data_IF_849990489437
#
_entry.id   IF_849990489437
#
_cell.length_a   1.000
_cell.length_b   1.000
_cell.length_c   1.000
_cell.angle_alpha   90.00
_cell.angle_beta   90.00
_cell.angle_gamma   90.00
#
_symmetry.space_group_name_H-M   'P 1'
#
loop_
_entity.id
_entity.type
_entity.pdbx_description
1 polymer ?
#
# COMPACT_ATOMS: atom_id res chain seq x y z
N UNK A 1 -12.02 20.26 33.68
CA UNK A 1 -13.31 20.53 32.69
C UNK A 1 -13.57 19.37 32.29
N UNK A 2 -15.38 19.45 32.07
CA UNK A 2 -15.97 18.03 31.59
C UNK A 2 -16.24 18.62 29.90
N UNK A 3 -15.13 17.80 29.11
CA UNK A 3 -15.32 17.79 27.72
C UNK A 3 -16.58 17.14 27.40
N UNK A 4 -17.79 17.74 27.50
CA UNK A 4 -19.08 17.14 26.25
C UNK A 4 -18.33 17.22 25.27
N UNK A 5 -18.65 16.78 24.42
CA UNK A 5 -18.98 17.39 23.17
C UNK A 5 -20.06 18.40 22.45
N UNK A 6 -19.24 19.31 22.65
CA UNK A 6 -20.26 20.65 22.93
C UNK A 6 -19.80 20.95 21.03
N UNK A 7 -20.94 21.32 19.88
CA UNK A 7 -20.38 21.47 18.74
C UNK A 7 -19.98 23.01 18.87
N UNK A 8 -18.20 22.97 19.24
CA UNK A 8 -17.80 23.65 19.24
C UNK A 8 -17.55 24.84 17.76
N UNK A 9 -17.83 24.23 16.74
CA UNK A 9 -18.24 24.69 15.27
C UNK A 9 -19.39 25.02 14.44
N UNK A 10 -20.44 24.99 15.71
CA UNK A 10 -21.46 25.45 15.44
C UNK A 10 -21.57 26.96 14.87
N UNK A 11 -20.42 28.42 14.90
CA UNK A 11 -20.05 29.26 14.54
C UNK A 11 -20.18 29.56 12.82
N UNK A 12 -19.05 27.84 12.68
CA UNK A 12 -18.25 27.78 11.71
C UNK A 12 -19.47 27.13 10.57
N UNK A 13 -20.53 26.38 10.98
CA UNK A 13 -21.74 25.96 10.53
C UNK A 13 -22.70 26.64 9.83
N UNK A 14 -23.09 27.73 11.09
CA UNK A 14 -23.70 29.16 10.77
C UNK A 14 -23.12 29.94 9.43
N UNK A 15 -22.02 30.39 9.88
CA UNK A 15 -21.11 30.98 8.49
C UNK A 15 -21.08 29.81 7.05
N UNK A 16 -20.79 28.86 7.35
CA UNK A 16 -21.31 27.87 6.15
C UNK A 16 -22.78 27.99 5.40
N UNK A 17 -23.61 28.12 6.16
CA UNK A 17 -25.12 28.05 5.75
C UNK A 17 -25.30 29.13 5.44
N UNK A 18 -24.41 30.19 5.86
CA UNK A 18 -24.91 31.43 5.21
C UNK A 18 -24.29 32.10 3.62
N UNK A 19 -23.35 31.19 3.51
CA UNK A 19 -22.68 31.29 1.98
C UNK A 19 -23.10 30.63 1.01
N UNK A 20 -24.44 29.89 1.36
CA UNK A 20 -25.23 28.66 0.34
C UNK A 20 -25.54 29.97 -0.52
N UNK A 21 -26.10 29.37 -1.72
CA UNK A 21 -26.84 30.26 -3.03
C UNK A 21 -28.10 30.47 -2.17
N UNK A 22 -28.96 29.80 -1.26
CA UNK A 22 -29.76 30.26 -1.15
C UNK A 22 -30.11 31.76 -0.02
N UNK A 23 -29.42 31.89 0.48
CA UNK A 23 -28.80 32.13 2.12
C UNK A 23 -28.02 33.74 1.43
N UNK A 24 -27.08 33.65 0.55
CA UNK A 24 -26.54 34.88 0.02
C UNK A 24 -27.16 35.98 -0.47
N UNK A 25 -28.14 35.63 -0.89
CA UNK A 25 -28.83 37.33 -1.62
C UNK A 25 -29.57 37.67 -0.32
N UNK A 26 -30.31 37.15 0.95
CA UNK A 26 -30.73 38.07 2.19
C UNK A 26 -29.53 38.26 2.87
N UNK A 27 -28.24 37.24 3.47
CA UNK A 27 -27.38 37.88 4.15
C UNK A 27 -26.20 38.54 4.09
N UNK A 28 -25.64 38.29 2.35
CA UNK A 28 -24.20 38.83 2.05
C UNK A 28 -24.09 39.57 1.10
N UNK A 29 -25.69 40.14 0.58
CA UNK A 29 -25.73 40.87 -0.88
C UNK A 29 -24.83 42.41 -1.13
N UNK A 30 -25.07 42.49 0.63
CA UNK A 30 -23.92 44.50 0.77
C UNK A 30 -22.70 43.99 0.95
N UNK A 31 -21.91 44.63 0.47
CA UNK A 31 -20.46 44.77 0.73
C UNK A 31 -19.88 44.50 2.12
N UNK A 32 -20.76 45.80 2.94
CA UNK A 32 -20.68 45.28 4.55
C UNK A 32 -21.06 44.43 5.30
N UNK A 33 -21.55 43.65 4.63
CA UNK A 33 -22.29 42.39 5.47
C UNK A 33 -21.15 41.44 4.95
N UNK A 34 -20.56 41.46 3.54
CA UNK A 34 -19.56 40.43 3.37
C UNK A 34 -18.22 40.74 4.26
N UNK A 35 -17.65 41.68 4.71
CA UNK A 35 -16.77 42.25 5.06
C UNK A 35 -16.77 42.07 6.99
N UNK A 36 -18.07 41.91 7.40
CA UNK A 36 -18.51 41.48 8.46
C UNK A 36 -18.39 40.31 9.19
N UNK A 37 -19.07 39.46 7.62
CA UNK A 37 -18.66 37.78 7.82
C UNK A 37 -17.45 37.64 7.52
N UNK A 38 -16.30 38.45 7.15
CA UNK A 38 -15.20 37.42 6.81
C UNK A 38 -14.62 37.81 7.97
N UNK A 39 -14.61 39.10 8.92
CA UNK A 39 -14.11 39.15 10.18
C UNK A 39 -14.54 38.26 11.17
N UNK A 40 -15.78 37.76 11.00
CA UNK A 40 -16.44 36.92 11.99
C UNK A 40 -15.70 35.24 11.55
N UNK A 41 -15.53 35.08 10.39
CA UNK A 41 -14.60 33.70 10.25
C UNK A 41 -13.12 33.64 10.94
N UNK A 42 -12.67 34.76 10.87
CA UNK A 42 -11.10 34.73 11.11
C UNK A 42 -10.91 35.06 12.58
N UNK A 43 -11.95 35.78 13.17
CA UNK A 43 -11.89 35.48 14.65
C UNK A 43 -12.80 34.36 14.94
N UNK A 44 -13.18 33.64 14.53
CA UNK A 44 -14.27 31.99 15.12
C UNK A 44 -12.70 31.23 15.01
N UNK A 45 -11.61 31.42 13.63
CA UNK A 45 -10.58 30.54 13.29
C UNK A 45 -9.62 30.56 14.45
N UNK A 46 -9.86 31.87 14.91
CA UNK A 46 -8.62 32.08 15.63
C UNK A 46 -8.97 31.85 17.59
N UNK A 47 -10.37 32.10 17.36
CA UNK A 47 -11.03 31.49 19.17
C UNK A 47 -10.81 29.75 19.10
N UNK A 48 -11.06 29.07 17.81
CA UNK A 48 -10.92 27.10 18.17
C UNK A 48 -9.47 27.23 17.84
N UNK A 49 -8.35 27.62 17.12
CA UNK A 49 -7.28 27.65 17.70
C UNK A 49 -6.71 27.92 19.05
N UNK A 50 -6.73 28.98 19.90
CA UNK A 50 -5.75 29.28 21.20
C UNK A 50 -7.11 28.16 22.03
N UNK A 51 -8.25 27.77 21.67
CA UNK A 51 -9.26 26.74 22.75
C UNK A 51 -8.54 24.97 22.25
N UNK A 52 -8.12 24.88 21.07
CA UNK A 52 -7.73 23.72 20.90
C UNK A 52 -5.75 23.99 21.57
N UNK A 53 -5.06 24.65 21.20
CA UNK A 53 -3.95 25.03 22.35
C UNK A 53 -4.24 24.86 23.59
N UNK A 54 -5.26 25.31 24.23
CA UNK A 54 -5.29 25.46 25.43
C UNK A 54 -5.62 23.98 26.12
N UNK A 55 -5.98 23.14 25.45
CA UNK A 55 -6.77 21.78 25.63
C UNK A 55 -5.76 20.67 25.02
N UNK A 56 -4.33 21.40 24.82
CA UNK A 56 -3.34 20.45 24.44
C UNK A 56 -2.49 20.21 26.07
N UNK A 57 -2.45 21.28 26.73
CA UNK A 57 -2.05 21.54 28.05
C UNK A 57 -2.93 20.98 29.42
N UNK A 58 -3.99 20.40 28.81
CA UNK A 58 -4.87 20.31 30.09
C UNK A 58 -4.45 18.67 30.66
N UNK A 59 -4.93 18.37 31.60
CA UNK A 59 -4.85 17.18 31.64
C UNK A 59 -5.87 16.27 32.04
N UNK A 60 -6.02 16.01 30.26
CA UNK A 60 -7.25 15.38 29.64
C UNK A 60 -6.18 13.68 29.63
N UNK A 61 -7.48 12.71 29.25
CA UNK A 61 -6.71 11.74 28.98
C UNK A 61 -7.12 11.42 27.62
N UNK A 62 -5.48 10.73 26.82
CA UNK A 62 -5.44 10.90 25.53
C UNK A 62 -6.77 9.84 24.60
N UNK A 63 -7.72 9.22 25.02
CA UNK A 63 -8.51 8.33 24.84
C UNK A 63 -9.17 9.80 24.31
N UNK A 64 -9.70 10.69 25.37
CA UNK A 64 -10.81 11.47 24.94
C UNK A 64 -10.31 12.68 24.50
N UNK A 65 -9.45 13.11 24.23
CA UNK A 65 -8.60 14.15 22.96
C UNK A 65 -8.40 13.29 22.09
N UNK A 66 -8.50 12.06 21.90
CA UNK A 66 -8.53 11.71 20.86
C UNK A 66 -9.27 11.61 20.17
N UNK A 67 -10.58 10.99 20.68
CA UNK A 67 -11.81 11.13 20.28
C UNK A 67 -12.76 12.47 20.17
N UNK A 68 -12.00 13.44 20.38
CA UNK A 68 -12.28 14.99 20.73
C UNK A 68 -11.67 15.39 19.28
N UNK A 69 -10.52 15.01 18.91
CA UNK A 69 -9.54 15.69 18.16
C UNK A 69 -10.66 15.35 16.82
N UNK A 70 -10.23 13.59 16.40
CA UNK A 70 -11.41 13.28 15.31
C UNK A 70 -12.55 13.36 15.23
N UNK A 71 -13.21 13.84 16.14
CA UNK A 71 -14.42 14.31 15.89
C UNK A 71 -14.53 15.41 15.62
N UNK A 72 -13.67 16.98 15.10
CA UNK A 72 -13.57 17.80 15.23
C UNK A 72 -12.78 17.45 13.41
N UNK A 73 -11.97 16.38 13.69
CA UNK A 73 -11.66 16.74 12.13
C UNK A 73 -12.67 16.40 10.89
N UNK A 74 -13.36 15.11 11.67
CA UNK A 74 -14.39 14.90 10.56
C UNK A 74 -15.95 15.48 10.34
N UNK A 75 -16.21 16.62 11.09
CA UNK A 75 -16.92 17.98 10.90
C UNK A 75 -16.25 18.69 9.99
N UNK A 76 -15.10 19.08 9.92
CA UNK A 76 -14.37 19.82 9.27
C UNK A 76 -13.84 19.62 8.06
N UNK A 77 -13.96 18.22 7.41
CA UNK A 77 -13.90 17.57 6.25
C UNK A 77 -15.33 18.04 5.84
N UNK A 78 -16.55 17.39 6.48
CA UNK A 78 -17.71 17.31 6.15
C UNK A 78 -18.41 19.23 5.43
N UNK A 79 -17.50 19.96 6.25
CA UNK A 79 -17.88 21.48 5.92
C UNK A 79 -17.18 21.71 4.98
N UNK A 80 -15.85 20.76 4.55
CA UNK A 80 -15.13 21.47 3.44
C UNK A 80 -15.78 21.07 2.20
N UNK A 81 -16.22 19.80 2.38
CA UNK A 81 -17.24 18.83 0.70
C UNK A 81 -18.30 19.36 0.74
N UNK A 82 -19.10 20.13 2.06
CA UNK A 82 -20.22 20.64 1.49
C UNK A 82 -20.34 21.69 0.76
N UNK A 83 -19.25 23.42 1.41
CA UNK A 83 -18.87 23.97 0.31
C UNK A 83 -18.61 23.85 -1.19
N UNK A 84 -17.42 22.95 -0.74
CA UNK A 84 -17.29 22.56 -2.58
C UNK A 84 -18.52 22.10 -3.28
N UNK A 85 -19.59 21.50 -2.96
CA UNK A 85 -20.30 21.18 -4.09
C UNK A 85 -21.36 22.26 -4.15
N UNK A 86 -21.45 22.95 -2.83
CA UNK A 86 -22.06 24.60 -3.44
C UNK A 86 -21.53 25.45 -4.59
N UNK A 87 -20.35 25.55 -4.31
CA UNK A 87 -19.83 26.33 -5.41
C UNK A 87 -19.83 25.78 -6.83
N UNK A 88 -19.62 24.52 -6.85
CA UNK A 88 -19.87 23.80 -8.33
C UNK A 88 -20.99 23.65 -8.84
N UNK A 89 -21.60 24.01 -8.04
CA UNK A 89 -23.35 23.95 -8.53
C UNK A 89 -23.87 25.69 -9.11
N UNK A 90 -23.37 26.64 -7.65
CA UNK A 90 -23.92 28.28 -8.39
C UNK A 90 -22.99 28.53 -9.46
N UNK A 91 -21.48 27.44 -9.75
CA UNK A 91 -20.96 28.08 -11.01
C UNK A 91 -22.26 27.35 -12.54
N UNK A 92 -22.90 26.29 -12.25
CA UNK A 92 -23.57 26.50 -13.89
C UNK A 92 -24.77 27.04 -13.97
N UNK A 93 -25.24 27.57 -12.82
CA UNK A 93 -26.74 28.16 -12.73
C UNK A 93 -26.76 29.98 -12.56
N UNK A 94 -25.80 30.42 -12.14
CA UNK A 94 -26.53 31.92 -11.61
C UNK A 94 -25.45 33.27 -12.39
N UNK A 95 -26.13 34.39 -12.23
CA UNK A 95 -25.61 35.25 -12.91
C UNK A 95 -23.56 35.76 -13.01
N UNK A 96 -23.41 36.45 -13.49
CA UNK A 96 -21.04 36.18 -13.54
C UNK A 96 -21.37 37.26 -12.18
N UNK A 97 -22.04 38.19 -11.80
CA UNK A 97 -21.49 39.03 -10.90
C UNK A 97 -21.69 38.24 -9.56
N UNK A 98 -22.87 37.99 -9.49
CA UNK A 98 -23.22 36.77 -8.12
C UNK A 98 -21.76 35.37 -7.73
N UNK A 99 -21.80 34.91 -9.22
CA UNK A 99 -21.39 33.72 -9.15
C UNK A 99 -19.15 34.06 -8.55
N UNK A 100 -18.59 35.44 -8.70
CA UNK A 100 -17.68 35.81 -8.66
C UNK A 100 -17.62 35.96 -6.80
N UNK A 101 -18.73 37.02 -6.53
CA UNK A 101 -18.69 36.81 -4.72
C UNK A 101 -18.82 36.10 -4.30
N UNK A 102 -19.70 35.26 -4.27
CA UNK A 102 -20.36 33.93 -3.76
C UNK A 102 -19.40 32.85 -4.03
N UNK A 103 -18.50 32.95 -5.04
CA UNK A 103 -16.86 32.23 -5.17
C UNK A 103 -15.61 32.57 -4.27
N UNK A 104 -15.78 34.08 -3.88
CA UNK A 104 -14.70 34.33 -3.25
C UNK A 104 -14.58 34.33 -2.16
N UNK A 105 -16.17 34.17 -1.44
CA UNK A 105 -16.45 33.99 0.10
C UNK A 105 -16.44 32.31 0.47
N UNK A 106 -16.96 31.67 -0.59
CA UNK A 106 -16.56 30.36 -0.42
C UNK A 106 -15.35 29.74 -0.91
N UNK A 107 -14.26 30.20 -1.18
CA UNK A 107 -12.95 30.18 -1.62
C UNK A 107 -11.74 30.58 -0.15
N UNK A 108 -12.60 31.88 0.33
CA UNK A 108 -12.27 32.45 1.59
C UNK A 108 -12.53 31.33 3.02
N UNK A 109 -14.00 30.89 3.09
CA UNK A 109 -14.34 29.65 3.87
C UNK A 109 -13.39 28.57 3.09
N UNK A 110 -13.23 27.99 2.46
CA UNK A 110 -12.32 26.74 2.34
C UNK A 110 -10.83 26.87 3.10
N UNK A 111 -9.96 28.21 2.72
CA UNK A 111 -9.20 28.62 2.90
C UNK A 111 -8.99 28.65 4.71
N UNK A 112 -10.18 28.88 5.14
CA UNK A 112 -9.81 28.79 6.36
C UNK A 112 -10.34 27.51 7.36
N UNK A 113 -11.01 26.99 6.75
CA UNK A 113 -11.51 25.17 6.82
C UNK A 113 -9.74 24.45 6.58
N UNK A 114 -9.28 24.33 5.84
CA UNK A 114 -8.19 23.91 5.72
C UNK A 114 -6.68 24.44 6.35
N UNK A 115 -6.88 25.81 7.32
CA UNK A 115 -5.98 26.42 7.93
C UNK A 115 -6.36 25.48 9.40
N UNK A 116 -7.95 25.46 9.40
CA UNK A 116 -8.01 24.85 10.90
C UNK A 116 -7.59 23.37 10.57
N UNK A 117 -7.74 22.58 9.75
CA UNK A 117 -7.02 20.89 9.44
C UNK A 117 -5.90 20.82 9.39
N UNK A 118 -5.25 21.74 8.69
CA UNK A 118 -3.70 21.97 8.63
C UNK A 118 -3.07 22.61 10.26
N UNK A 119 -3.35 23.07 10.99
CA UNK A 119 -3.86 22.97 12.51
C UNK A 119 -3.34 21.95 13.41
N UNK A 120 -4.67 21.27 13.07
CA UNK A 120 -5.30 20.23 13.68
C UNK A 120 -4.09 18.78 13.52
N UNK A 121 -3.28 18.81 12.26
CA UNK A 121 -2.37 17.68 11.22
C UNK A 121 -1.00 18.06 12.34
N UNK A 122 -0.73 19.17 12.38
CA UNK A 122 0.66 19.52 13.16
C UNK A 122 0.50 19.49 14.04
N UNK A 123 -0.28 19.96 15.21
CA UNK A 123 -0.12 20.52 16.83
C UNK A 123 -0.75 18.77 17.27
N UNK A 124 -1.60 17.92 16.50
CA UNK A 124 -2.71 17.27 17.49
C UNK A 124 -2.34 15.75 16.16
N UNK A 125 -0.67 15.51 15.84
CA UNK A 125 -0.50 14.12 14.94
C UNK A 125 -1.11 13.11 15.53
N UNK A 126 -0.61 13.16 16.90
CA UNK A 126 -1.00 11.80 18.28
C UNK A 126 -2.30 11.73 17.30
N UNK A 127 -2.78 12.16 17.52
CA UNK A 127 -4.63 11.88 17.62
C UNK A 127 -5.45 12.50 15.97
N UNK A 128 -4.37 13.00 15.64
CA UNK A 128 -5.09 13.32 13.72
C UNK A 128 -5.05 11.38 13.35
N UNK A 129 -7.02 11.08 12.87
CA UNK A 129 -7.00 10.11 11.97
C UNK A 129 -6.88 10.58 10.77
N UNK A 130 -5.20 9.45 10.46
CA UNK A 130 -4.84 9.53 9.00
C UNK A 130 -6.08 8.53 8.28
N UNK A 131 -6.38 7.83 8.38
CA UNK A 131 -7.10 6.87 7.62
C UNK A 131 -8.47 7.34 6.98
N UNK A 132 -8.62 8.75 7.49
CA UNK A 132 -9.88 9.75 6.92
C UNK A 132 -9.20 10.33 5.38
N UNK A 133 -10.71 10.25 4.65
CA UNK A 133 -10.23 11.31 3.09
C UNK A 133 -9.94 12.55 3.41
N UNK A 134 -9.54 13.06 2.18
CA UNK A 134 -8.84 14.13 2.42
C UNK A 134 -10.32 15.04 1.34
N UNK A 135 -10.38 16.47 2.03
CA UNK A 135 -11.14 16.64 1.51
C UNK A 135 -11.17 17.47 -0.04
N UNK A 136 -11.82 17.11 -0.93
CA UNK A 136 -11.67 17.20 -2.54
C UNK A 136 -11.13 18.23 -3.15
N UNK A 137 -11.44 19.42 -2.43
CA UNK A 137 -11.28 20.70 -2.92
C UNK A 137 -9.38 20.58 -2.48
N UNK A 138 -9.21 20.09 -1.31
CA UNK A 138 -7.85 20.10 -0.04
C UNK A 138 -6.72 19.31 -1.53
N UNK A 139 -7.26 17.73 -1.72
CA UNK A 139 -6.79 16.98 -2.26
C UNK A 139 -6.18 17.56 -3.93
N UNK A 140 -7.29 18.25 -4.32
CA UNK A 140 -6.64 19.02 -5.54
C UNK A 140 -6.06 19.72 -5.47
N UNK A 141 -5.66 20.93 -4.66
CA UNK A 141 -4.80 22.11 -4.44
C UNK A 141 -3.71 21.13 -4.22
N UNK A 142 -3.55 20.00 -2.99
CA UNK A 142 -2.34 19.67 -2.97
C UNK A 142 -1.62 18.97 -4.20
N UNK A 143 -2.43 18.58 -5.20
CA UNK A 143 -1.89 17.56 -6.54
C UNK A 143 -1.51 18.53 -7.31
N UNK A 144 -2.23 19.84 -7.56
CA UNK A 144 -1.57 20.75 -8.60
C UNK A 144 -0.92 21.43 -7.59
N UNK A 145 -0.17 21.75 -6.40
CA UNK A 145 1.23 22.18 -5.87
C UNK A 145 2.49 21.19 -6.55
N UNK A 146 1.94 19.87 -6.10
CA UNK A 146 3.05 18.68 -6.42
C UNK A 146 3.03 18.88 -8.45
N UNK A 147 2.59 19.26 -8.92
CA UNK A 147 2.26 18.80 -10.54
C UNK A 147 3.86 19.20 -11.05
N UNK A 148 4.32 20.58 -11.32
CA UNK A 148 5.94 21.09 -11.70
C UNK A 148 7.07 19.94 -10.58
N UNK A 149 7.00 19.63 -9.96
CA UNK A 149 7.78 18.46 -9.19
C UNK A 149 7.51 17.18 -10.06
N UNK A 150 6.70 16.74 -10.14
CA UNK A 150 6.18 15.57 -10.82
C UNK A 150 6.62 15.48 -12.00
N UNK A 151 6.65 16.74 -13.11
CA UNK A 151 7.12 16.95 -14.30
C UNK A 151 8.39 16.62 -14.20
N UNK A 152 9.28 17.95 -13.36
CA UNK A 152 10.60 17.74 -13.51
C UNK A 152 11.16 16.09 -13.15
N UNK A 153 10.66 15.14 -12.29
CA UNK A 153 11.04 14.30 -11.52
C UNK A 153 11.03 13.40 -12.96
N UNK A 154 10.04 13.24 -13.94
CA UNK A 154 9.90 12.48 -14.84
C UNK A 154 10.81 12.97 -16.05
N UNK A 155 10.94 14.08 -16.12
CA UNK A 155 12.37 14.35 -17.11
C UNK A 155 13.62 14.28 -17.06
N UNK A 156 13.85 14.25 -15.78
CA UNK A 156 15.17 14.40 -15.30
C UNK A 156 15.18 12.74 -15.20
N UNK A 157 13.80 11.86 -14.95
CA UNK A 157 14.31 10.15 -15.30
C UNK A 157 14.57 9.95 -16.78
N UNK A 158 14.01 10.37 -17.65
CA UNK A 158 14.18 10.45 -18.89
C UNK A 158 15.94 10.67 -19.42
N UNK A 159 16.43 11.62 -18.70
CA UNK A 159 17.42 12.56 -19.11
C UNK A 159 18.67 11.83 -18.34
N UNK A 160 18.55 10.76 -17.23
CA UNK A 160 19.48 10.12 -16.58
C UNK A 160 19.12 8.48 -16.99
N UNK A 161 19.94 8.03 -17.22
CA UNK A 161 20.31 5.83 -17.68
C UNK A 161 19.52 5.52 -16.52
N UNK A 162 18.38 5.93 -16.18
CA UNK A 162 17.66 5.26 -15.09
C UNK A 162 16.82 3.73 -16.13
N UNK A 163 16.80 2.80 -15.15
CA UNK A 163 16.32 1.47 -15.75
C UNK A 163 14.84 1.53 -16.06
N UNK A 164 14.60 0.85 -17.33
CA UNK A 164 12.99 1.24 -18.11
C UNK A 164 11.89 1.01 -17.22
N UNK A 165 12.04 -0.24 -16.25
CA UNK A 165 11.21 -1.00 -15.56
C UNK A 165 11.16 -0.47 -14.10
N UNK A 166 12.09 -0.01 -13.31
CA UNK A 166 12.45 1.29 -12.57
C UNK A 166 11.67 2.29 -12.68
N UNK A 167 12.14 2.83 -13.49
CA UNK A 167 11.12 4.29 -14.55
C UNK A 167 9.96 4.23 -14.65
N UNK A 168 9.03 2.79 -14.78
CA UNK A 168 7.91 2.73 -14.81
C UNK A 168 7.26 2.07 -13.43
N UNK A 169 7.81 1.75 -12.70
CA UNK A 169 7.08 1.30 -11.61
C UNK A 169 6.74 3.37 -10.94
N UNK A 170 7.95 4.10 -10.47
CA UNK A 170 7.78 5.08 -9.82
C UNK A 170 6.77 6.03 -10.82
N UNK A 171 6.63 5.75 -12.18
CA UNK A 171 5.85 6.58 -13.45
C UNK A 171 4.26 6.17 -12.74
N UNK A 172 4.24 4.49 -12.87
CA UNK A 172 2.50 3.94 -12.43
C UNK A 172 2.10 4.75 -11.34
N UNK A 173 2.99 4.83 -10.08
CA UNK A 173 2.47 5.18 -9.08
C UNK A 173 2.00 6.79 -9.40
N UNK A 174 2.95 7.29 -9.49
CA UNK A 174 2.74 9.51 -9.89
C UNK A 174 1.31 9.39 -10.80
N UNK A 175 1.92 8.38 -11.56
CA UNK A 175 0.08 9.11 -12.69
C UNK A 175 -0.95 8.13 -12.13
N UNK A 176 -1.09 7.16 -11.17
CA UNK A 176 -2.45 6.80 -10.74
C UNK A 176 -2.36 7.96 -9.54
N UNK A 177 -2.04 8.62 -8.93
CA UNK A 177 -2.47 10.05 -8.06
C UNK A 177 -2.68 11.03 -8.93
N UNK A 178 -1.89 11.20 -10.20
CA UNK A 178 -2.08 12.79 -10.78
C UNK A 178 -3.12 12.49 -12.33
N UNK A 179 -3.81 11.14 -12.22
CA UNK A 179 -4.77 11.17 -13.82
C UNK A 179 -6.21 10.33 -12.74
N UNK A 180 -6.30 10.09 -11.87
CA UNK A 180 -7.52 9.62 -10.92
C UNK A 180 -8.56 10.58 -11.17
N UNK A 181 -9.58 11.27 -12.27
CA UNK A 181 -10.53 12.13 -11.97
C UNK A 181 -11.09 12.37 -10.79
N UNK A 182 -12.29 13.05 -11.01
CA UNK A 182 -13.38 13.93 -10.04
C UNK A 182 -13.73 12.54 -9.36
N UNK A 183 -13.16 11.56 -9.16
CA UNK A 183 -13.60 9.95 -8.21
C UNK A 183 -12.61 9.58 -7.35
N UNK A 184 -11.03 10.47 -7.81
CA UNK A 184 -9.94 10.24 -7.11
C UNK A 184 -10.31 10.48 -5.41
N UNK A 185 -10.10 9.28 -4.65
CA UNK A 185 -10.59 10.01 -2.91
C UNK A 185 -9.24 9.55 -2.55
N UNK A 186 -8.20 10.06 -1.82
CA UNK A 186 -7.36 9.38 -1.08
C UNK A 186 -7.47 9.54 0.37
N UNK A 187 -7.32 9.34 1.08
CA UNK A 187 -6.43 9.11 3.12
C UNK A 187 -5.85 10.03 3.14
N UNK A 188 -5.85 10.66 4.42
CA UNK A 188 -4.77 11.57 4.98
C UNK A 188 -3.09 11.01 4.64
N UNK A 189 -3.23 9.61 5.15
CA UNK A 189 -2.02 8.50 4.78
C UNK A 189 -1.74 8.26 3.80
N UNK A 190 -2.18 8.60 2.98
CA UNK A 190 -1.47 8.12 1.05
C UNK A 190 -1.43 9.30 0.43
N UNK A 191 -1.97 10.31 1.36
CA UNK A 191 -1.64 12.23 0.68
C UNK A 191 0.06 12.31 0.75
N UNK A 192 0.41 11.98 2.42
CA UNK A 192 1.24 12.44 3.36
C UNK A 192 2.25 11.19 2.73
N UNK A 193 2.12 10.08 2.41
CA UNK A 193 3.01 9.21 1.68
C UNK A 193 3.39 9.91 0.31
N UNK A 194 2.51 10.33 -0.77
CA UNK A 194 2.48 10.88 -1.84
C UNK A 194 3.62 12.24 -1.86
N UNK A 195 3.18 13.05 -0.66
CA UNK A 195 4.19 14.13 -0.57
C UNK A 195 5.47 13.94 -0.25
N UNK A 196 5.59 12.99 0.41
CA UNK A 196 7.03 12.50 1.30
C UNK A 196 7.79 11.73 0.17
N UNK A 197 7.01 11.14 -0.87
CA UNK A 197 7.63 10.48 -2.14
C UNK A 197 8.11 11.36 -3.25
N UNK A 198 7.13 11.94 -3.24
CA UNK A 198 8.08 13.06 -4.75
C UNK A 198 8.48 14.17 -4.13
N UNK A 199 8.73 14.30 -2.26
CA UNK A 199 10.09 15.35 -2.17
C UNK A 199 11.34 14.34 -1.85
N UNK A 200 11.14 13.24 -2.04
CA UNK A 200 12.75 12.34 -1.33
C UNK A 200 13.16 12.11 -3.07
N UNK A 201 12.14 11.98 -3.74
CA UNK A 201 12.55 11.11 -5.28
C UNK A 201 13.26 12.61 -5.52
N UNK A 202 12.71 13.26 -5.64
CA UNK A 202 13.19 14.58 -6.12
C UNK A 202 14.51 15.60 -5.48
N UNK A 203 14.99 15.28 -3.97
CA UNK A 203 16.06 15.27 -3.58
C UNK A 203 17.38 14.23 -3.89
N UNK A 204 17.05 13.17 -4.05
CA UNK A 204 17.61 11.89 -5.23
C UNK A 204 18.05 12.39 -6.07
N UNK A 205 16.81 12.80 -7.04
CA UNK A 205 17.37 13.08 -8.42
C UNK A 205 17.86 14.45 -9.09
N UNK A 206 17.44 15.24 -7.65
CA UNK A 206 18.26 16.59 -8.17
C UNK A 206 19.85 16.42 -7.60
N UNK A 207 20.60 15.39 -6.80
CA UNK A 207 21.88 15.75 -6.55
C UNK A 207 22.85 15.11 -7.47
N UNK A 208 24.05 15.08 -7.56
CA UNK A 208 24.76 15.04 -8.11
C UNK A 208 25.08 13.37 -8.77
N UNK A 209 24.97 13.56 -10.39
CA UNK A 209 25.03 12.06 -10.79
C UNK A 209 25.90 11.21 -10.12
N UNK A 210 25.75 9.94 -9.43
CA UNK A 210 26.24 9.21 -9.14
C UNK A 210 26.78 7.91 -9.99
N UNK A 211 27.75 6.77 -10.11
CA UNK A 211 28.01 5.92 -10.67
C UNK A 211 27.15 4.51 -10.69
N UNK A 212 25.79 4.62 -9.40
CA UNK A 212 24.61 3.67 -9.62
C UNK A 212 23.94 4.25 -9.38
N UNK A 213 22.60 5.23 -10.08
CA UNK A 213 21.71 6.06 -9.95
C UNK A 213 20.65 5.31 -9.81
N UNK A 214 20.61 3.41 -10.42
CA UNK A 214 19.69 2.59 -10.43
C UNK A 214 19.50 2.43 -9.21
N UNK A 215 21.19 1.87 -8.46
CA UNK A 215 20.89 1.40 -6.74
C UNK A 215 20.47 2.19 -5.77
N UNK A 216 20.82 3.64 -5.75
CA UNK A 216 20.46 4.56 -5.16
C UNK A 216 19.27 4.30 -4.97
N UNK A 217 18.44 4.90 -5.92
CA UNK A 217 16.64 4.92 -6.33
C UNK A 217 16.01 3.82 -5.77
N UNK A 218 16.78 2.68 -5.65
CA UNK A 218 16.06 1.36 -5.42
C UNK A 218 16.31 1.49 -4.01
N UNK A 219 17.35 1.87 -3.32
CA UNK A 219 17.36 1.83 -1.94
C UNK A 219 16.33 2.88 -1.01
N UNK A 220 15.94 3.90 -2.15
CA UNK A 220 15.03 5.34 -1.74
C UNK A 220 14.19 4.71 -1.68
N UNK A 221 13.43 3.74 -2.58
CA UNK A 221 12.24 3.14 -2.40
C UNK A 221 11.96 2.07 -1.25
N UNK A 222 12.92 1.42 -1.16
CA UNK A 222 13.59 0.69 -0.44
C UNK A 222 13.08 1.13 1.35
N UNK A 223 13.78 2.46 1.54
CA UNK A 223 13.58 3.42 2.93
C UNK A 223 12.55 4.22 2.71
N UNK A 224 11.74 4.50 2.01
CA UNK A 224 10.42 4.82 1.73
C UNK A 224 9.18 3.79 1.82
N UNK A 225 9.38 2.32 1.80
CA UNK A 225 8.75 1.50 1.70
C UNK A 225 7.66 1.30 0.76
N UNK A 226 8.23 1.35 -0.29
CA UNK A 226 7.26 0.86 -1.73
C UNK A 226 6.86 -0.07 -2.04
N UNK A 227 6.41 -0.81 -1.17
CA UNK A 227 5.48 -1.89 -1.14
C UNK A 227 5.03 -2.33 -2.14
N UNK A 228 5.42 -1.85 -3.77
CA UNK A 228 4.29 -2.03 -4.62
C UNK A 228 4.63 -3.33 -5.16
N UNK A 229 4.40 -4.52 -5.62
CA UNK A 229 5.10 -5.89 -6.16
C UNK A 229 5.82 -5.69 -7.68
N UNK A 230 5.29 -4.52 -8.59
CA UNK A 230 5.95 -4.59 -9.77
C UNK A 230 7.63 -3.79 -9.18
N UNK A 231 8.18 -3.29 -7.96
CA UNK A 231 8.82 -2.58 -7.86
C UNK A 231 9.63 -4.03 -7.36
N UNK A 232 9.03 -5.24 -5.92
CA UNK A 232 9.45 -5.81 -5.64
C UNK A 232 10.07 -6.94 -6.69
N UNK A 233 9.50 -7.02 -7.72
CA UNK A 233 9.78 -7.97 -8.64
C UNK A 233 11.16 -7.28 -9.56
N UNK A 234 11.00 -6.16 -9.98
CA UNK A 234 11.98 -5.46 -10.03
C UNK A 234 13.55 -5.63 -9.21
N UNK A 235 13.36 -5.19 -7.73
CA UNK A 235 14.88 -6.10 -7.25
C UNK A 235 14.69 -7.03 -7.41
N UNK A 236 14.14 -8.08 -7.49
CA UNK A 236 14.60 -9.40 -7.76
C UNK A 236 15.16 -9.88 -8.99
N UNK A 237 14.99 -9.17 -9.98
CA UNK A 237 15.38 -8.96 -11.78
C UNK A 237 16.80 -8.64 -11.50
N UNK A 238 16.82 -7.65 -10.57
CA UNK A 238 18.19 -6.76 -10.79
C UNK A 238 19.58 -7.64 -9.68
N UNK A 239 18.60 -8.27 -8.90
CA UNK A 239 19.80 -8.97 -7.67
C UNK A 239 19.91 -10.44 -8.65
N UNK A 240 18.96 -10.86 -9.46
CA UNK A 240 19.17 -12.04 -9.99
C UNK A 240 20.17 -11.92 -11.35
N UNK A 241 19.92 -10.75 -11.75
CA UNK A 241 20.96 -10.56 -12.93
C UNK A 241 22.38 -10.25 -12.31
N UNK A 242 22.69 -10.00 -11.98
CA UNK A 242 24.46 -9.82 -10.82
C UNK A 242 24.63 -11.42 -10.25
N UNK A 243 23.70 -12.01 -9.82
CA UNK A 243 24.21 -13.49 -9.56
C UNK A 243 24.53 -14.31 -10.50
N UNK A 244 23.87 -14.36 -11.84
CA UNK A 244 23.85 -14.57 -12.81
C UNK A 244 25.34 -14.25 -14.02
N UNK A 245 25.90 -13.55 -13.31
CA UNK A 245 26.86 -12.92 -14.34
C UNK A 245 28.32 -14.09 -14.39
N UNK A 246 27.73 -15.18 -12.78
CA UNK A 246 29.06 -15.98 -13.02
C UNK A 246 27.48 -17.38 -12.69
N UNK A 247 28.75 -18.40 -13.70
CA UNK A 247 28.23 -19.93 -13.43
C UNK A 247 28.34 -20.91 -12.46
N UNK A 248 29.21 -20.12 -11.03
CA UNK A 248 29.64 -20.20 -10.09
C UNK A 248 28.89 -20.28 -8.80
N UNK A 249 27.89 -21.50 -8.34
CA UNK A 249 27.07 -21.34 -7.17
C UNK A 249 27.51 -20.35 -5.55
N UNK A 250 29.03 -20.36 -5.39
CA UNK A 250 29.21 -19.83 -4.30
C UNK A 250 29.82 -18.41 -5.04
N UNK A 251 29.94 -17.88 -5.71
CA UNK A 251 29.71 -16.28 -6.60
C UNK A 251 27.97 -15.71 -6.00
N UNK A 252 26.71 -16.69 -6.98
CA UNK A 252 25.41 -16.33 -6.59
C UNK A 252 25.17 -16.36 -4.93
N UNK A 253 25.65 -17.56 -4.32
CA UNK A 253 25.34 -17.41 -2.67
C UNK A 253 25.96 -16.29 -2.35
N UNK A 254 27.26 -15.65 -2.64
CA UNK A 254 28.24 -14.15 -2.07
C UNK A 254 26.94 -12.95 -2.57
N UNK A 255 26.77 -12.86 -3.80
CA UNK A 255 25.79 -11.91 -3.66
C UNK A 255 24.28 -11.77 -3.49
N UNK A 256 23.59 -12.79 -3.08
CA UNK A 256 22.53 -12.96 -2.15
C UNK A 256 22.89 -12.59 -0.67
N UNK A 257 24.13 -12.71 0.06
CA UNK A 257 24.41 -12.54 1.15
C UNK A 257 25.03 -11.24 1.20
N UNK A 258 25.31 -10.65 0.55
CA UNK A 258 25.55 -9.18 0.61
C UNK A 258 24.34 -8.08 0.02
N UNK A 259 23.53 -8.63 -0.21
CA UNK A 259 22.33 -8.00 -0.44
C UNK A 259 22.00 -7.67 0.68
N UNK A 260 21.35 -9.70 1.49
CA UNK A 260 20.60 -9.56 2.75
C UNK A 260 21.14 -8.40 3.55
N UNK A 261 22.45 -8.97 3.97
CA UNK A 261 23.60 -8.17 4.95
C UNK A 261 23.14 -6.50 4.43
N UNK A 262 23.34 -5.83 3.28
CA UNK A 262 22.87 -4.52 3.30
C UNK A 262 21.36 -4.22 3.58
N UNK A 263 20.34 -4.74 3.40
CA UNK A 263 18.98 -4.84 3.41
C UNK A 263 18.64 -4.65 5.07
N UNK A 264 19.50 -5.67 5.93
CA UNK A 264 19.56 -5.69 7.45
C UNK A 264 19.66 -4.54 7.99
N UNK A 265 21.01 -3.99 6.83
CA UNK A 265 21.82 -2.75 7.67
C UNK A 265 20.71 -1.23 7.55
N UNK A 266 19.69 -1.41 5.53
CA UNK A 266 19.06 -0.27 5.72
C UNK A 266 17.96 -0.24 6.47
N UNK A 267 18.16 1.50 7.07
CA UNK A 267 16.81 2.18 7.10
C UNK A 267 15.60 2.23 7.02
N UNK A 268 14.13 2.01 7.30
CA UNK A 268 12.91 2.28 6.83
C UNK A 268 12.77 3.69 7.61
N UNK A 269 11.70 4.69 6.79
CA UNK A 269 11.31 6.11 7.39
C UNK A 269 10.09 5.63 8.35
N UNK A 270 10.15 5.17 9.60
CA UNK A 270 9.23 5.26 10.13
C UNK A 270 7.69 5.55 9.59
N UNK A 271 7.09 5.15 10.14
CA UNK A 271 5.46 5.23 9.74
C UNK A 271 5.23 5.53 8.76
N UNK A 272 6.13 5.70 7.13
CA UNK A 272 6.35 5.45 5.88
C UNK A 272 5.62 4.25 5.52
N UNK A 273 4.47 4.26 4.72
CA UNK A 273 4.54 3.15 3.59
C UNK A 273 3.21 3.18 2.47
N UNK A 274 3.43 2.37 1.47
CA UNK A 274 2.62 2.79 0.16
C UNK A 274 1.21 2.02 0.76
N UNK A 275 1.58 0.85 1.11
CA UNK A 275 0.21 -0.26 1.22
C UNK A 275 0.40 -0.90 3.07
N UNK A 276 -0.55 -0.47 3.17
CA UNK A 276 -0.14 -0.42 5.17
C UNK A 276 -0.80 -1.85 5.42
N UNK A 277 -1.60 -2.72 4.85
CA UNK A 277 -1.95 -4.14 4.67
C UNK A 277 -0.92 -5.31 4.58
N UNK A 278 0.34 -4.68 3.88
CA UNK A 278 1.47 -5.49 2.99
C UNK A 278 2.40 -5.50 4.23
N UNK A 279 3.29 -6.63 4.20
CA UNK A 279 4.72 -6.74 4.51
C UNK A 279 5.22 -5.73 3.90
N UNK A 280 6.65 -4.83 4.38
CA UNK A 280 7.49 -4.18 3.93
C UNK A 280 8.11 -4.33 2.97
N UNK A 281 8.42 -3.61 2.06
CA UNK A 281 9.31 -3.93 0.57
C UNK A 281 11.12 -4.87 1.21
N UNK A 282 11.47 -4.16 2.26
CA UNK A 282 12.55 -4.36 3.27
C UNK A 282 12.43 -6.12 3.58
N UNK A 283 10.92 -6.62 4.07
CA UNK A 283 10.87 -7.83 4.89
C UNK A 283 10.58 -8.52 3.45
N UNK A 284 9.79 -7.90 2.75
CA UNK A 284 9.59 -9.21 1.51
C UNK A 284 10.85 -9.56 0.50
N UNK A 285 11.83 -8.49 0.84
CA UNK A 285 13.29 -9.39 0.10
C UNK A 285 14.22 -9.67 1.03
N UNK A 286 14.10 -9.48 2.18
CA UNK A 286 14.92 -10.21 3.31
C UNK A 286 14.22 -12.19 3.37
N UNK A 287 12.62 -11.93 3.32
CA UNK A 287 12.61 -13.43 2.71
C UNK A 287 12.81 -14.35 2.08
N UNK A 288 12.75 -13.47 1.05
CA UNK A 288 13.06 -14.09 -0.43
C UNK A 288 14.78 -14.28 -0.54
N UNK A 289 15.58 -13.50 -0.26
CA UNK A 289 17.00 -13.36 -0.16
C UNK A 289 17.57 -15.03 0.43
N UNK A 290 16.90 -14.81 2.02
CA UNK A 290 16.79 -16.17 2.56
C UNK A 290 16.51 -17.43 1.86
N UNK A 291 15.18 -17.37 1.36
CA UNK A 291 15.11 -18.45 0.37
C UNK A 291 16.20 -19.02 -0.65
N UNK A 292 16.69 -17.84 -1.46
CA UNK A 292 17.72 -18.16 -2.14
C UNK A 292 18.99 -18.54 -1.62
N UNK A 293 19.19 -17.74 -0.52
CA UNK A 293 20.80 -18.59 -0.02
C UNK A 293 20.71 -19.96 0.36
N UNK A 294 19.52 -20.47 0.82
CA UNK A 294 19.27 -21.41 1.17
C UNK A 294 19.21 -22.65 0.00
N UNK A 295 18.49 -22.23 -1.32
CA UNK A 295 18.38 -23.03 -1.94
C UNK A 295 19.96 -23.06 -2.86
N UNK A 296 20.55 -22.21 -3.31
CA UNK A 296 22.16 -22.29 -3.59
C UNK A 296 23.11 -22.97 -2.88
N UNK A 297 23.09 -22.25 -1.30
CA UNK A 297 23.85 -23.37 -0.25
C UNK A 297 23.05 -25.39 -0.65
N UNK A 298 22.32 -25.50 -0.60
CA UNK A 298 21.83 -27.04 -1.08
C UNK A 298 23.02 -27.50 -2.28
N UNK A 299 22.55 -26.66 -3.42
CA UNK A 299 23.52 -27.28 -4.88
C UNK A 299 25.06 -26.96 -4.29
N UNK A 300 25.16 -25.80 -3.82
CA UNK A 300 26.78 -25.96 -3.37
C UNK A 300 27.74 -27.33 -2.68
N UNK A 301 26.94 -27.75 -1.68
CA UNK A 301 26.78 -28.95 -0.84
C UNK A 301 26.48 -30.37 -1.41
N UNK A 302 25.56 -30.08 -2.59
CA UNK A 302 25.76 -31.60 -3.69
C UNK A 302 26.58 -31.37 -4.78
N UNK A 303 27.84 -30.49 -4.98
CA UNK A 303 28.66 -30.10 -6.07
C UNK A 303 30.55 -31.19 -5.56
N UNK A 304 30.17 -30.93 -3.98
CA UNK A 304 31.74 -31.81 -3.69
C UNK A 304 31.56 -32.96 -3.97
N UNK A 305 32.61 -33.93 -3.99
CA UNK A 305 33.02 -35.10 -4.54
C UNK A 305 33.03 -35.84 -3.40
N UNK A 306 32.00 -36.77 -3.34
CA UNK A 306 31.81 -37.28 -1.63
C UNK A 306 33.01 -38.33 -1.48
N UNK A 307 33.50 -37.90 -0.84
CA UNK A 307 34.43 -38.98 0.22
C UNK A 307 33.95 -38.47 1.52
N UNK A 308 32.66 -38.67 1.60
CA UNK A 308 31.78 -38.46 2.44
C UNK A 308 31.23 -39.66 2.94
N UNK A 309 30.62 -40.44 3.91
CA UNK A 309 29.95 -41.33 4.14
C UNK A 309 28.66 -40.49 4.21
N UNK A 310 27.45 -41.04 3.59
CA UNK A 310 26.21 -40.85 2.90
C UNK A 310 25.69 -41.01 4.27
N UNK A 311 25.50 -39.55 4.84
CA UNK A 311 24.16 -39.73 5.78
C UNK A 311 23.14 -40.31 5.95
N UNK A 312 23.02 -40.98 7.04
CA UNK A 312 21.87 -42.28 7.01
C UNK A 312 20.63 -41.59 6.69
N UNK A 313 20.33 -43.36 5.90
CA UNK A 313 18.99 -43.02 4.88
C UNK A 313 18.01 -42.06 5.49
N UNK A 314 17.73 -41.16 4.57
CA UNK A 314 16.56 -40.30 4.74
C UNK A 314 15.36 -40.93 4.96
N UNK A 315 15.16 -40.99 6.06
CA UNK A 315 13.67 -41.77 6.17
C UNK A 315 12.26 -40.83 5.37
N UNK A 316 11.82 -41.49 4.15
CA UNK A 316 10.44 -40.80 3.39
C UNK A 316 10.14 -39.92 4.59
N UNK A 317 9.46 -38.98 3.80
CA UNK A 317 8.38 -38.08 4.25
C UNK A 317 7.37 -38.44 4.09
N UNK A 318 6.24 -38.64 5.73
CA UNK A 318 5.36 -39.48 5.49
C UNK A 318 4.12 -38.37 5.43
N UNK A 319 3.49 -38.55 4.32
CA UNK A 319 2.20 -37.61 3.72
C UNK A 319 1.08 -38.65 4.04
N UNK A 320 0.07 -37.25 4.82
CA UNK A 320 -1.33 -37.67 4.87
C UNK A 320 -2.26 -37.75 3.64
N UNK A 321 -1.70 -38.31 2.72
CA UNK A 321 -2.33 -38.41 1.53
C UNK A 321 -2.32 -39.88 1.28
N UNK A 322 -3.62 -40.21 0.51
CA UNK A 322 -3.11 -41.83 0.10
C UNK A 322 -2.43 -41.18 -1.73
N UNK A 323 -1.63 -42.72 -2.80
CA UNK A 323 -1.42 -42.57 -3.96
C UNK A 323 -1.84 -41.94 -4.59
N UNK A 324 -3.15 -41.96 -4.84
CA UNK A 324 -4.58 -41.78 -6.01
C UNK A 324 -4.84 -39.92 -5.28
N UNK A 325 -4.02 -39.54 -4.25
CA UNK A 325 -4.92 -38.60 -4.12
C UNK A 325 -3.84 -37.24 -3.69
N UNK A 326 -2.34 -37.99 -3.66
CA UNK A 326 -0.71 -37.66 -4.22
C UNK A 326 -1.11 -37.11 -5.54
N UNK A 327 -1.20 -38.06 -6.47
CA UNK A 327 -0.83 -38.34 -8.05
C UNK A 327 -1.88 -37.23 -8.52
N UNK A 328 -3.07 -36.69 -8.11
CA UNK A 328 -4.39 -36.35 -8.02
C UNK A 328 -3.35 -34.44 -8.32
N UNK A 329 -3.05 -34.23 -6.74
CA UNK A 329 -2.49 -33.02 -6.38
C UNK A 329 -1.24 -32.63 -7.26
N UNK A 330 -0.34 -33.79 -7.76
CA UNK A 330 0.68 -33.42 -8.63
C UNK A 330 0.34 -33.02 -9.57
N UNK A 331 -0.79 -33.37 -10.31
CA UNK A 331 -1.25 -33.65 -11.80
C UNK A 331 -1.25 -31.87 -11.67
N UNK A 332 -2.25 -31.48 -10.35
CA UNK A 332 -3.14 -29.41 -10.47
C UNK A 332 -1.68 -28.65 -10.43
N UNK A 333 -0.89 -29.68 -9.66
CA UNK A 333 0.64 -28.43 -9.79
C UNK A 333 1.34 -28.54 -11.01
N UNK A 334 1.22 -29.71 -11.69
CA UNK A 334 1.97 -29.55 -13.27
C UNK A 334 1.28 -28.86 -14.12
N UNK A 335 -0.40 -28.79 -14.10
CA UNK A 335 -1.17 -28.22 -15.29
C UNK A 335 -0.75 -26.86 -14.77
N UNK A 336 -0.81 -26.23 -13.55
CA UNK A 336 -0.31 -24.75 -12.79
C UNK A 336 1.08 -24.44 -13.28
N UNK A 337 1.72 -25.19 -13.74
CA UNK A 337 3.04 -24.52 -14.37
C UNK A 337 4.15 -24.64 -12.87
N UNK A 338 3.67 -25.05 -11.86
CA UNK A 338 4.00 -24.88 -10.44
C UNK A 338 5.61 -25.66 -10.06
N UNK A 339 5.43 -26.43 -11.59
CA UNK A 339 6.94 -27.46 -11.41
C UNK A 339 7.69 -26.39 -13.22
N UNK A 340 8.82 -26.50 -12.81
CA UNK A 340 9.61 -25.92 -14.03
C UNK A 340 10.38 -26.61 -15.16
N UNK A 341 10.01 -27.98 -14.41
CA UNK A 341 10.55 -29.23 -15.19
C UNK A 341 9.25 -29.97 -16.46
N UNK A 342 9.51 -30.01 -17.26
CA UNK A 342 8.19 -30.79 -18.28
C UNK A 342 8.79 -31.81 -18.08
N UNK A 343 9.75 -32.88 -17.37
CA UNK A 343 9.81 -34.24 -17.19
C UNK A 343 8.73 -34.70 -15.82
N UNK A 344 7.69 -35.21 -16.41
CA UNK A 344 6.31 -35.62 -15.44
C UNK A 344 7.05 -37.06 -14.90
N UNK A 345 8.00 -38.00 -15.82
CA UNK A 345 8.21 -39.12 -15.46
C UNK A 345 9.56 -39.36 -14.64
N UNK A 346 10.58 -38.17 -14.51
CA UNK A 346 11.34 -38.03 -13.54
C UNK A 346 10.66 -37.64 -12.15
N UNK A 347 9.55 -36.37 -12.10
CA UNK A 347 9.24 -36.09 -10.93
C UNK A 347 8.74 -37.60 -10.40
N UNK A 348 7.40 -38.41 -11.14
CA UNK A 348 7.30 -39.37 -10.66
C UNK A 348 8.31 -40.31 -9.58
N UNK A 349 9.80 -40.22 -10.51
CA UNK A 349 10.95 -41.29 -9.52
C UNK A 349 11.44 -40.08 -8.21
N UNK A 350 11.14 -39.10 -8.78
CA UNK A 350 11.55 -38.28 -6.78
C UNK A 350 10.28 -38.25 -6.63
N UNK A 351 9.28 -38.19 -6.62
CA UNK A 351 8.36 -38.65 -5.70
C UNK A 351 7.93 -39.74 -4.84
N UNK A 352 8.42 -40.67 -5.66
CA UNK A 352 8.49 -41.88 -4.85
C UNK A 352 9.87 -42.13 -3.99
N UNK A 353 10.81 -41.81 -4.28
CA UNK A 353 12.06 -41.77 -3.97
C UNK A 353 12.15 -40.88 -2.33
N UNK A 354 11.25 -39.81 -2.51
CA UNK A 354 11.38 -39.10 -1.14
C UNK A 354 10.35 -39.05 0.16
N UNK A 355 9.25 -39.46 -0.38
CA UNK A 355 8.17 -39.64 -0.18
C UNK A 355 7.32 -41.42 0.10
N UNK A 356 6.73 -40.89 1.40
CA UNK A 356 5.42 -42.21 1.89
C UNK A 356 4.37 -41.52 1.93
N UNK A 357 3.34 -42.71 1.46
CA UNK A 357 1.87 -42.06 1.76
C UNK A 357 1.01 -43.00 3.00
N UNK A 358 -0.01 -42.20 3.23
CA UNK A 358 -0.47 -42.63 4.09
C UNK A 358 -1.05 -44.35 4.57
N UNK A 359 -0.85 -44.79 3.35
CA UNK A 359 -1.58 -46.00 3.50
C UNK A 359 0.05 -46.91 3.16
N UNK A 360 0.67 -46.80 2.42
CA UNK A 360 1.92 -47.34 1.65
C UNK A 360 3.42 -46.77 2.05
N UNK A 361 4.01 -47.39 2.34
CA UNK A 361 5.30 -47.25 2.91
C UNK A 361 5.88 -47.34 1.74
N UNK A 362 5.94 -48.21 0.81
CA UNK A 362 6.76 -47.43 -0.68
C UNK A 362 5.43 -47.39 -1.33
N UNK A 363 5.91 -46.15 -2.31
CA UNK A 363 5.29 -45.83 -3.17
C UNK A 363 6.11 -46.25 -4.52
N UNK A 364 5.51 -46.84 -5.92
CA UNK A 364 6.46 -47.19 -7.39
C UNK A 364 5.91 -45.82 -7.58
N UNK A 365 7.02 -45.63 -8.76
CA UNK A 365 6.62 -44.67 -9.77
C UNK A 365 5.72 -44.68 -10.93
N UNK A 366 5.51 -46.16 -11.33
CA UNK A 366 4.34 -46.94 -12.27
C UNK A 366 3.18 -46.66 -11.01
N UNK A 367 2.76 -46.98 -9.91
CA UNK A 367 1.76 -46.97 -9.28
C UNK A 367 1.17 -45.42 -9.42
N UNK A 368 2.27 -44.72 -9.33
CA UNK A 368 1.68 -42.73 -9.21
C UNK A 368 1.57 -42.65 -10.52
N UNK A 369 2.41 -43.17 -11.33
CA UNK A 369 1.91 -42.76 -13.36
C UNK A 369 0.65 -43.33 -13.00
N UNK A 370 0.32 -44.47 -13.06
CA UNK A 370 -1.21 -45.12 -13.75
C UNK A 370 -2.29 -44.25 -12.54
N UNK A 371 -2.09 -43.43 -11.78
CA UNK A 371 -3.23 -43.09 -10.76
C UNK A 371 -3.24 -41.01 -11.16
N UNK A 372 -1.91 -40.95 -11.50
CA UNK A 372 -2.20 -39.46 -11.92
C UNK A 372 -2.64 -39.42 -13.57
N UNK A 373 -2.86 -40.44 -14.19
CA UNK A 373 -3.36 -40.43 -15.66
C UNK A 373 -5.13 -40.78 -15.31
N UNK A 374 -5.35 -41.43 -14.49
CA UNK A 374 -6.52 -42.43 -13.91
C UNK A 374 -7.54 -41.49 -13.34
N UNK A 375 -7.28 -40.57 -12.74
CA UNK A 375 -7.69 -39.96 -12.05
C UNK A 375 -9.35 -40.31 -11.48
N UNK A 376 -10.42 -40.68 -10.41
CA UNK A 376 -11.33 -40.65 -9.92
C UNK A 376 -12.14 -39.10 -9.41
N UNK A 377 -12.93 -39.47 -10.01
CA UNK A 377 -13.80 -38.24 -9.06
C UNK A 377 -13.87 -38.10 -7.40
N UNK A 378 -13.87 -39.33 -7.37
CA UNK A 378 -13.74 -39.40 -5.51
C UNK A 378 -12.40 -39.01 -5.40
N UNK A 379 -11.28 -39.37 -5.87
CA UNK A 379 -10.31 -38.71 -5.48
C UNK A 379 -10.13 -36.92 -5.66
N UNK A 380 -10.59 -36.85 -7.13
CA UNK A 380 -10.47 -35.10 -7.22
C UNK A 380 -11.65 -34.31 -6.23
N UNK A 381 -12.65 -34.85 -5.86
CA UNK A 381 -13.74 -34.31 -4.75
C UNK A 381 -12.68 -34.52 -3.18
N UNK A 382 -12.03 -35.23 -3.01
CA UNK A 382 -11.26 -35.30 -1.78
C UNK A 382 -9.73 -33.95 -1.42
N UNK A 383 -9.40 -34.09 -3.07
CA UNK A 383 -8.33 -33.43 -3.12
C UNK A 383 -9.07 -31.83 -3.23
N UNK A 384 -9.64 -31.58 -3.81
CA UNK A 384 -10.38 -30.10 -4.23
C UNK A 384 -10.73 -29.80 -2.24
N UNK A 385 -11.64 -30.47 -1.70
CA UNK A 385 -11.71 -30.20 -0.34
C UNK A 385 -10.55 -30.02 0.68
N UNK A 386 -9.91 -30.75 0.20
CA UNK A 386 -8.20 -30.70 0.70
C UNK A 386 -7.63 -28.86 0.31
N UNK A 387 -7.75 -28.56 -0.90
CA UNK A 387 -7.48 -27.17 -1.70
C UNK A 387 -7.70 -26.11 -1.27
N UNK A 388 -9.42 -26.42 -0.38
CA UNK A 388 -10.10 -25.52 -0.25
C UNK A 388 -10.06 -25.05 1.22
N UNK A 389 -9.72 -25.85 2.29
CA UNK A 389 -9.26 -25.99 3.71
C UNK A 389 -7.69 -25.27 3.64
N UNK A 390 -6.99 -25.35 2.50
CA UNK A 390 -5.84 -24.63 2.42
C UNK A 390 -5.86 -23.24 1.79
N UNK A 391 -6.80 -23.31 1.49
CA UNK A 391 -7.34 -21.69 0.42
C UNK A 391 -8.06 -21.24 2.10
N UNK A 392 -8.65 -21.34 2.66
CA UNK A 392 -9.29 -20.60 3.77
C UNK A 392 -8.05 -21.08 4.55
N UNK A 393 -7.10 -21.33 4.77
CA UNK A 393 -6.22 -20.99 6.33
C UNK A 393 -5.64 -19.93 5.41
N UNK A 394 -5.33 -20.20 4.13
CA UNK A 394 -4.10 -18.77 3.35
C UNK A 394 -5.15 -17.30 3.74
N UNK A 395 -6.39 -17.64 3.65
CA UNK A 395 -7.48 -16.49 3.82
C UNK A 395 -7.24 -15.51 5.14
N UNK A 396 -7.35 -17.06 6.10
CA UNK A 396 -7.51 -16.63 7.91
C UNK A 396 -5.98 -15.94 7.97
N UNK A 397 -4.96 -16.67 7.48
CA UNK A 397 -3.90 -15.94 7.77
C UNK A 397 -3.40 -15.06 7.63
N UNK A 398 -3.53 -14.92 5.91
CA UNK A 398 -2.90 -14.15 5.17
C UNK A 398 -3.91 -13.02 4.74
N UNK A 399 -5.37 -13.19 4.73
CA UNK A 399 -5.96 -11.66 4.25
C UNK A 399 -7.43 -11.80 5.27
N UNK A 400 -7.59 -11.58 6.54
CA UNK A 400 -8.36 -11.85 7.41
C UNK A 400 -9.43 -10.84 7.77
N UNK A 401 -9.49 -9.86 6.37
CA UNK A 401 -10.58 -9.05 6.47
C UNK A 401 -11.64 -9.39 5.69
N UNK A 402 -11.22 -10.86 4.50
CA UNK A 402 -12.26 -11.21 3.40
C UNK A 402 -13.58 -12.01 4.27
N UNK A 403 -13.33 -12.36 5.04
CA UNK A 403 -13.93 -13.23 6.49
C UNK A 403 -15.00 -12.34 6.92
N UNK A 404 -15.05 -10.71 6.80
CA UNK A 404 -15.98 -10.03 7.24
C UNK A 404 -17.28 -9.62 6.42
N UNK A 405 -16.51 -9.59 5.08
CA UNK A 405 -17.08 -8.96 3.78
C UNK A 405 -17.88 -10.55 2.93
N UNK A 406 -17.39 -10.87 3.21
CA UNK A 406 -18.02 -12.32 2.29
C UNK A 406 -19.29 -13.24 2.72
N UNK A 407 -20.17 -12.31 2.88
CA UNK A 407 -21.42 -13.15 3.78
C UNK A 407 -22.41 -12.02 2.66
N UNK A 408 -21.78 -10.78 1.94
CA UNK A 408 -22.58 -9.79 1.38
C UNK A 408 -21.94 -9.16 0.23
N UNK A 409 -22.58 -10.09 -1.15
CA UNK A 409 -22.35 -9.75 -2.21
C UNK A 409 -21.83 -10.58 -3.29
N UNK A 410 -21.35 -11.72 -3.69
CA UNK A 410 -21.01 -12.21 -4.89
C UNK A 410 -21.60 -14.06 -4.58
N UNK A 411 -22.91 -13.38 -5.03
CA UNK A 411 -23.70 -14.66 -6.33
C UNK A 411 -24.86 -13.80 -6.74
N UNK A 412 -24.61 -13.16 -7.80
CA UNK A 412 -25.46 -12.08 -8.86
C UNK A 412 -25.15 -12.10 -10.15
N UNK A 413 -24.88 -12.51 -11.08
CA UNK A 413 -24.84 -12.54 -12.53
C UNK A 413 -23.45 -12.44 -13.30
#
# INVERSE_FOLDING_TARGET
MVILLHDELNILTQLGSSISPAAYESDLSAAGQRESWERELDRECSRLKALWTGILFDVLKDRLLERYIQFNQTRLIDLCNLVQADLGETSKKAAPAFVSDHRHLGEKYLSALFDLLNFIERYFTKFFNQDLEVPRAYLALSLNEMRETIRQIDETMLNRQIDLHLQECIRAYLKGCGEAGPRLALTYRQLIYLKTFVEELNGDLAAEPTVNINLRLARKLVYLNFNQLSFFAYCQDMIRAEADDSDMYEHQQAVYLRYLTSLKSTQTKPDVFYHKDWPSVKHMLESWLQDEVTAVGILISNQLPQGAVLPAKIDKAALNLSVAQLACLLRMMVEEQVFLSDNVSELFRFIAAHYRSKRQEHISAGSLSKEFYGISQVTAANVLGLLQRMSSRINKHYFPVVLAAGLAGFFGS
#
